data_IF_603334031280
#
_entry.id   IF_603334031280
#
_cell.length_a   1.000
_cell.length_b   1.000
_cell.length_c   1.000
_cell.angle_alpha   90.00
_cell.angle_beta   90.00
_cell.angle_gamma   90.00
#
_symmetry.space_group_name_H-M   'P 1'
#
loop_
_entity.id
_entity.type
_entity.pdbx_description
1 polymer ?
#
# COMPACT_ATOMS: atom_id res chain seq x y z
N UNK A 1 14.46 11.53 -2.94
CA UNK A 1 14.09 10.56 -2.37
C UNK A 1 13.99 10.39 -0.96
N UNK A 2 13.02 10.60 -0.44
CA UNK A 2 12.72 10.72 1.16
C UNK A 2 12.28 9.48 1.70
N UNK A 3 12.40 8.79 2.25
CA UNK A 3 12.53 7.94 3.54
C UNK A 3 11.59 8.08 4.57
N UNK A 4 10.24 6.93 4.68
CA UNK A 4 9.13 7.46 5.80
C UNK A 4 8.96 6.35 6.65
N UNK A 5 9.30 6.77 7.61
CA UNK A 5 8.47 5.44 8.53
C UNK A 5 7.22 5.18 8.31
N UNK A 6 6.78 4.03 8.67
CA UNK A 6 5.36 3.40 8.84
C UNK A 6 5.17 2.64 10.03
N UNK A 7 4.36 2.68 10.63
CA UNK A 7 3.44 2.09 11.68
C UNK A 7 2.71 1.18 11.39
N UNK A 8 2.88 0.16 11.67
CA UNK A 8 1.63 -0.76 11.55
C UNK A 8 0.83 -1.24 12.53
N UNK A 9 -0.70 -1.23 12.32
CA UNK A 9 -1.06 -1.33 13.71
C UNK A 9 -2.27 -2.49 13.81
N UNK A 10 -2.62 -3.40 14.02
CA UNK A 10 -3.57 -3.89 13.95
C UNK A 10 -4.50 -4.08 15.11
N UNK A 11 -6.34 -4.48 14.87
CA UNK A 11 -7.14 -4.67 16.12
C UNK A 11 -7.70 -5.90 16.17
N UNK A 12 -7.09 -6.38 17.82
CA UNK A 12 -7.48 -8.13 17.96
C UNK A 12 -8.82 -8.21 17.92
N UNK A 13 -10.20 -7.27 18.33
CA UNK A 13 -10.73 -7.71 18.23
C UNK A 13 -11.61 -8.28 16.58
N UNK A 14 -11.63 -7.50 15.65
CA UNK A 14 -12.08 -7.72 14.40
C UNK A 14 -11.08 -8.08 12.95
N UNK A 15 -9.41 -7.55 13.72
CA UNK A 15 -8.34 -8.14 12.88
C UNK A 15 -8.01 -6.98 11.27
N UNK A 16 -8.73 -6.13 11.56
CA UNK A 16 -8.26 -4.75 10.61
C UNK A 16 -6.83 -4.54 10.92
N UNK A 17 -6.55 -4.09 9.88
CA UNK A 17 -4.75 -3.32 10.11
C UNK A 17 -5.08 -2.12 9.63
N UNK A 18 -3.89 -1.22 9.96
CA UNK A 18 -4.02 0.42 9.78
C UNK A 18 -2.42 0.47 9.64
N UNK A 19 -2.21 1.43 8.69
CA UNK A 19 -0.93 2.13 8.80
C UNK A 19 -0.92 3.74 9.45
N UNK A 20 -0.13 4.17 10.23
CA UNK A 20 0.36 5.44 10.80
C UNK A 20 1.37 6.17 10.96
N UNK A 21 1.75 7.24 10.33
CA UNK A 21 3.24 7.97 10.66
C UNK A 21 3.62 7.66 12.23
N UNK A 22 5.21 7.94 12.61
CA UNK A 22 5.53 7.27 14.03
C UNK A 22 4.99 8.65 14.59
N UNK A 23 4.72 9.69 14.43
CA UNK A 23 4.45 10.67 14.99
C UNK A 23 2.69 10.85 15.37
N UNK A 24 1.91 9.79 14.66
CA UNK A 24 0.68 9.97 14.70
C UNK A 24 -0.05 9.61 16.21
N UNK A 25 -0.95 9.64 17.01
CA UNK A 25 -1.68 9.04 17.94
C UNK A 25 -1.75 7.59 17.32
N UNK A 26 -1.89 7.07 18.16
CA UNK A 26 -2.34 5.36 18.43
C UNK A 26 -3.80 5.36 18.05
N UNK A 27 -4.10 5.01 16.49
CA UNK A 27 -5.50 4.52 16.18
C UNK A 27 -6.66 3.59 17.01
N UNK A 28 -7.45 3.65 17.02
CA UNK A 28 -8.82 3.16 17.44
C UNK A 28 -9.41 2.40 17.06
N UNK A 29 -9.93 1.45 17.10
CA UNK A 29 -10.64 0.41 16.53
C UNK A 29 -11.59 -0.44 17.48
N UNK A 30 -12.74 -0.90 17.05
CA UNK A 30 -13.77 -1.61 18.05
C UNK A 30 -13.89 -1.02 19.53
N UNK A 31 -13.82 0.36 19.75
CA UNK A 31 -13.30 0.95 21.11
C UNK A 31 -12.27 0.96 21.61
N UNK A 32 -11.15 0.44 21.00
CA UNK A 32 -10.09 -0.12 21.66
C UNK A 32 -9.16 0.92 21.27
N UNK A 33 -7.98 1.08 22.05
CA UNK A 33 -6.46 1.30 21.21
C UNK A 33 -5.74 0.04 20.32
N UNK A 34 -5.84 0.51 19.20
CA UNK A 34 -5.16 -0.67 18.53
C UNK A 34 -3.46 -1.02 18.88
N UNK A 35 -3.12 -1.98 18.54
CA UNK A 35 -2.05 -3.08 18.93
C UNK A 35 -0.75 -2.79 17.46
N UNK A 36 0.08 -1.98 18.29
CA UNK A 36 1.28 -1.90 17.22
C UNK A 36 1.47 -2.94 17.03
N UNK A 37 1.51 -3.85 15.27
CA UNK A 37 2.40 -4.77 14.86
C UNK A 37 3.89 -5.05 14.34
N UNK A 38 4.08 -3.81 13.51
CA UNK A 38 5.37 -3.81 13.34
C UNK A 38 5.36 -2.15 12.83
N UNK A 39 6.85 -2.28 12.25
CA UNK A 39 7.44 -1.16 11.34
C UNK A 39 7.65 -1.19 10.32
N UNK A 40 7.64 -0.34 8.93
CA UNK A 40 8.26 -0.41 7.73
C UNK A 40 8.80 0.65 7.69
N UNK A 41 10.06 0.60 6.39
CA UNK A 41 10.31 2.19 6.01
C UNK A 41 9.86 2.05 4.57
N UNK A 42 9.10 3.00 3.96
CA UNK A 42 8.20 2.96 2.37
C UNK A 42 9.22 4.18 2.18
N UNK A 43 9.16 4.26 0.82
CA UNK A 43 9.76 5.03 -0.36
C UNK A 43 8.68 6.05 -0.22
N UNK A 44 8.64 7.30 -0.12
CA UNK A 44 7.87 8.39 0.06
C UNK A 44 6.88 8.11 -1.23
N UNK A 45 5.27 7.70 -1.74
CA UNK A 45 4.79 7.68 -2.55
C UNK A 45 4.77 9.22 -2.86
N UNK A 46 5.17 9.76 -4.36
CA UNK A 46 5.52 11.06 -5.04
C UNK A 46 3.46 10.83 -5.15
N UNK A 47 2.10 11.49 -4.65
CA UNK A 47 1.44 12.12 -4.61
C UNK A 47 1.56 12.28 -6.11
N UNK A 48 1.45 11.38 -7.66
CA UNK A 48 1.03 12.27 -8.79
C UNK A 48 2.32 11.17 -9.39
N UNK A 49 2.14 10.20 -9.81
CA UNK A 49 2.81 9.39 -10.42
C UNK A 49 2.15 8.62 -10.97
N UNK A 50 0.65 9.01 -11.64
CA UNK A 50 0.30 8.68 -13.07
C UNK A 50 0.74 7.43 -13.58
N UNK A 51 -0.17 6.48 -13.42
CA UNK A 51 -0.10 5.00 -13.86
C UNK A 51 -0.33 5.34 -15.21
N UNK A 52 0.02 5.92 -16.10
CA UNK A 52 -0.76 6.00 -17.50
C UNK A 52 0.76 6.00 -18.11
N UNK A 53 2.17 5.11 -17.89
CA UNK A 53 2.95 4.99 -18.91
C UNK A 53 4.11 3.68 -18.86
N UNK A 54 3.23 2.52 -18.68
CA UNK A 54 3.62 1.66 -19.31
C UNK A 54 2.66 0.36 -19.75
N UNK A 55 1.28 0.69 -20.54
CA UNK A 55 1.00 0.12 -21.54
C UNK A 55 2.01 -0.09 -22.94
N UNK A 56 2.69 -1.13 -22.65
CA UNK A 56 3.12 -1.43 -24.25
C UNK A 56 2.06 -1.64 -24.97
N UNK A 57 1.67 -0.93 -26.56
CA UNK A 57 1.06 -1.43 -27.12
C UNK A 57 1.17 -2.11 -28.41
N UNK A 58 2.30 -2.89 -28.24
CA UNK A 58 2.64 -4.36 -29.05
C UNK A 58 2.14 -5.36 -28.62
N UNK A 59 0.89 -6.00 -27.93
CA UNK A 59 0.39 -7.26 -28.11
C UNK A 59 -0.76 -7.17 -28.76
N UNK A 60 -0.27 -7.45 -30.26
CA UNK A 60 -0.98 -7.99 -31.53
C UNK A 60 -0.58 -9.35 -31.47
N UNK A 61 -1.95 -10.31 -30.46
CA UNK A 61 -1.72 -11.75 -31.05
C UNK A 61 -1.99 -11.89 -32.71
N UNK A 62 -1.12 -11.93 -33.27
CA UNK A 62 -1.13 -12.89 -34.53
C UNK A 62 -2.26 -13.74 -34.72
N UNK A 63 -3.15 -13.93 -35.19
CA UNK A 63 -4.16 -15.18 -35.74
C UNK A 63 -3.10 -15.59 -36.84
N UNK A 64 -2.86 -16.88 -35.95
CA UNK A 64 -2.41 -17.87 -37.10
C UNK A 64 -3.32 -18.97 -37.31
N UNK A 65 -3.66 -18.55 -38.66
CA UNK A 65 -4.94 -18.68 -39.50
C UNK A 65 -3.43 -19.60 -40.14
N UNK A 66 -3.34 -21.05 -40.13
CA UNK A 66 -2.45 -22.26 -41.03
C UNK A 66 -3.74 -23.09 -41.73
N UNK A 67 -3.52 -23.37 -43.01
CA UNK A 67 -4.58 -23.73 -43.99
C UNK A 67 -4.77 -25.12 -43.92
#
# INVERSE_FOLDING_TARGET
>A
MELHNILIYHCVACGRIVHAEPEAKVPQCCGHAMVKASEETVHGLESGKDWDDDLDPEFKPTNLEDD
#
